data_IF_093607023032
#
_entry.id   IF_093607023032
#
_cell.length_a   1.000
_cell.length_b   1.000
_cell.length_c   1.000
_cell.angle_alpha   90.00
_cell.angle_beta   90.00
_cell.angle_gamma   90.00
#
_symmetry.space_group_name_H-M   'P 1'
#
loop_
_entity.id
_entity.type
_entity.pdbx_description
1 polymer ?
#
# COMPACT_ATOMS: atom_id res chain seq x y z
N UNK A 1 3.58 -8.29 3.60
CA UNK A 1 3.84 -6.80 3.68
C UNK A 1 2.95 -5.94 2.70
N UNK A 2 4.30 -5.98 1.89
CA UNK A 2 4.05 -4.88 0.45
C UNK A 2 2.88 -5.13 0.16
N UNK A 3 3.19 -6.50 -0.95
CA UNK A 3 2.75 -6.64 -1.57
C UNK A 3 1.13 -7.35 -1.10
N UNK A 4 1.03 -7.45 -0.06
CA UNK A 4 -0.42 -7.51 0.79
C UNK A 4 -1.06 -6.79 1.16
N UNK A 5 -0.50 -5.48 1.68
CA UNK A 5 -1.34 -4.51 1.38
C UNK A 5 -1.28 -3.66 0.07
N UNK A 6 -0.52 -4.09 -0.68
CA UNK A 6 -0.87 -3.52 -2.13
C UNK A 6 -2.45 -4.01 -2.94
N UNK A 7 -2.31 -5.60 -2.25
CA UNK A 7 -3.10 -6.42 -2.99
C UNK A 7 -4.25 -5.79 -2.38
N UNK A 8 -4.47 -5.22 -1.59
CA UNK A 8 -5.78 -4.94 -0.56
C UNK A 8 -6.27 -3.66 -1.44
N UNK A 9 -5.23 -2.52 -1.45
CA UNK A 9 -5.09 -1.05 -2.32
C UNK A 9 -5.96 -1.48 -3.92
N UNK A 10 -5.19 -2.24 -4.34
CA UNK A 10 -5.74 -3.00 -5.67
C UNK A 10 -7.43 -3.54 -5.67
N UNK A 11 -7.89 -4.60 -4.73
CA UNK A 11 -9.13 -4.82 -4.87
C UNK A 11 -10.29 -3.48 -4.83
N UNK A 12 -9.78 -2.74 -3.96
CA UNK A 12 -10.45 -1.31 -3.06
C UNK A 12 -10.35 -0.81 -4.52
N UNK A 13 -9.54 -0.43 -5.55
CA UNK A 13 -9.58 0.47 -6.61
C UNK A 13 -10.37 -0.13 -7.76
N UNK A 14 -10.05 -1.96 -7.87
CA UNK A 14 -11.34 -2.52 -8.94
C UNK A 14 -12.41 -2.23 -8.67
N UNK A 15 -12.91 -2.69 -7.85
CA UNK A 15 -14.43 -2.51 -7.24
C UNK A 15 -15.12 -1.34 -7.16
N UNK A 16 -14.12 -0.11 -7.55
CA UNK A 16 -14.67 1.28 -7.44
C UNK A 16 -14.85 1.75 -5.88
N UNK A 17 -14.52 1.22 -4.99
CA UNK A 17 -14.54 1.39 -3.80
C UNK A 17 -13.29 1.81 -3.38
N UNK A 18 -12.82 2.34 -3.52
CA UNK A 18 -11.25 3.24 -3.72
C UNK A 18 -11.70 4.78 -3.79
N UNK A 19 -12.14 5.42 -2.48
CA UNK A 19 -12.48 6.72 -2.23
C UNK A 19 -11.44 7.49 -3.38
N UNK A 20 -11.46 8.60 -4.04
CA UNK A 20 -10.28 9.72 -4.31
C UNK A 20 -10.06 10.35 -3.05
N UNK A 21 -10.29 10.51 -2.03
CA UNK A 21 -9.89 10.78 -0.99
C UNK A 21 -8.78 10.21 -0.20
N UNK A 22 -9.27 8.99 -0.53
CA UNK A 22 -8.14 7.85 0.07
C UNK A 22 -6.66 7.79 -0.87
N UNK A 23 -7.02 7.65 -2.44
CA UNK A 23 -6.01 7.94 -3.06
C UNK A 23 -4.91 8.68 -2.70
N UNK A 24 -5.63 10.29 -2.54
CA UNK A 24 -4.88 11.78 -2.35
C UNK A 24 -4.06 11.39 -0.79
N UNK A 25 -4.63 10.72 0.37
CA UNK A 25 -3.58 10.61 1.70
C UNK A 25 -2.95 9.56 1.45
N UNK A 26 -2.76 8.53 0.76
CA UNK A 26 -1.78 7.73 0.49
C UNK A 26 -0.76 8.38 -0.93
N UNK A 27 -0.64 9.29 -1.81
CA UNK A 27 0.45 9.74 -2.14
C UNK A 27 0.94 10.81 -1.19
N UNK A 28 -0.06 11.34 -0.68
CA UNK A 28 0.85 12.54 0.31
C UNK A 28 1.65 12.05 1.80
N UNK A 29 1.34 10.44 1.87
CA UNK A 29 1.74 9.87 2.84
C UNK A 29 3.20 9.34 1.96
N UNK A 30 3.57 8.44 0.71
CA UNK A 30 4.42 9.00 0.55
C UNK A 30 5.68 9.50 -0.18
N UNK A 31 5.07 10.89 -0.27
CA UNK A 31 6.09 11.77 -0.66
C UNK A 31 6.68 12.20 0.82
N UNK A 32 5.91 12.32 2.35
CA UNK A 32 6.24 12.25 3.38
C UNK A 32 7.23 11.33 3.43
N UNK A 33 6.74 9.76 3.28
CA UNK A 33 8.08 8.65 3.87
C UNK A 33 9.33 9.05 3.03
N UNK A 34 9.00 9.42 1.39
CA UNK A 34 10.30 9.25 0.52
C UNK A 34 11.54 10.32 1.62
N UNK A 35 11.28 11.59 2.08
CA UNK A 35 11.68 12.70 2.31
C UNK A 35 12.12 12.72 3.74
N UNK A 36 11.29 12.15 4.67
CA UNK A 36 11.55 12.13 6.15
C UNK A 36 12.79 11.55 6.81
N UNK A 37 13.69 10.84 6.12
CA UNK A 37 14.98 10.07 6.32
C UNK A 37 16.12 11.51 6.71
N UNK A 38 15.69 12.31 5.92
CA UNK A 38 16.48 13.95 5.82
C UNK A 38 16.42 15.15 6.39
N UNK A 39 14.56 15.06 6.10
CA UNK A 39 13.92 16.69 6.41
C UNK A 39 13.10 16.41 8.10
N UNK A 40 13.33 17.56 9.18
CA UNK A 40 12.62 17.71 9.74
C UNK A 40 11.10 17.84 9.41
N UNK A 41 10.12 18.06 10.08
CA UNK A 41 8.83 18.08 10.26
C UNK A 41 8.12 19.29 9.02
N UNK A 42 8.93 20.39 9.70
CA UNK A 42 8.18 21.44 8.68
C UNK A 42 8.41 21.29 7.47
N UNK A 43 10.26 21.20 6.95
CA UNK A 43 10.05 20.87 5.66
C UNK A 43 8.93 19.83 4.64
N UNK A 44 8.63 18.75 5.56
CA UNK A 44 7.54 17.61 5.22
C UNK A 44 6.39 17.90 4.75
N UNK A 45 6.04 19.37 5.48
CA UNK A 45 4.67 20.39 5.85
C UNK A 45 4.64 21.25 4.52
N UNK A 46 5.27 21.71 4.60
CA UNK A 46 5.80 22.50 3.68
C UNK A 46 6.25 21.84 2.09
N UNK A 47 6.57 21.02 2.17
CA UNK A 47 6.61 20.18 0.74
C UNK A 47 5.23 19.62 0.22
N UNK A 48 4.18 18.75 1.63
CA UNK A 48 3.16 18.67 1.20
C UNK A 48 1.91 20.02 1.03
N UNK A 49 1.97 21.15 1.56
CA UNK A 49 1.40 22.41 1.15
C UNK A 49 1.54 22.46 0.10
N UNK A 50 2.93 22.26 -0.74
CA UNK A 50 2.67 22.14 -2.54
C UNK A 50 1.86 21.62 -3.33
N UNK A 51 1.04 20.61 -2.58
CA UNK A 51 0.50 19.73 -3.30
C UNK A 51 -1.13 19.44 -2.75
N UNK A 52 -1.54 20.16 -1.46
CA UNK A 52 -2.75 20.12 -0.80
C UNK A 52 -2.75 21.44 -0.04
N UNK A 53 -4.24 21.49 0.40
CA UNK A 53 -4.69 22.44 1.29
C UNK A 53 -3.69 22.85 2.99
N UNK A 54 -3.62 23.34 3.78
CA UNK A 54 -3.10 23.65 4.42
C UNK A 54 -3.34 22.72 5.79
N UNK A 55 -4.33 22.64 6.22
CA UNK A 55 -5.19 21.44 6.72
C UNK A 55 -5.40 20.49 6.73
N UNK A 56 -5.11 19.33 5.52
CA UNK A 56 -4.87 18.60 4.73
C UNK A 56 -3.28 18.03 5.01
N UNK A 57 -2.55 18.90 4.40
CA UNK A 57 -1.39 18.68 5.20
C UNK A 57 -0.59 18.30 6.02
N UNK A 58 -1.15 18.98 7.21
CA UNK A 58 -1.04 18.98 8.74
C UNK A 58 -1.69 17.99 8.75
N UNK A 59 -3.04 17.51 8.59
CA UNK A 59 -3.34 16.20 8.59
C UNK A 59 -2.40 14.79 8.06
N UNK A 60 -1.76 14.91 7.05
CA UNK A 60 -0.91 14.19 6.72
C UNK A 60 1.04 13.65 7.10
N UNK A 61 1.44 15.05 7.11
CA UNK A 61 2.57 14.99 7.75
C UNK A 61 2.77 14.61 9.33
N UNK A 62 2.12 14.58 10.13
CA UNK A 62 2.20 13.88 10.99
C UNK A 62 2.53 12.08 11.48
N UNK A 63 2.51 12.07 10.46
CA UNK A 63 2.24 10.27 10.52
C UNK A 63 3.55 9.57 9.79
N UNK A 64 4.00 10.29 9.13
CA UNK A 64 5.50 9.73 9.46
C UNK A 64 6.22 9.84 10.50
N UNK A 65 5.99 11.32 11.11
CA UNK A 65 7.24 11.30 12.51
C UNK A 65 6.63 11.15 13.59
N UNK A 66 5.73 10.57 13.44
CA UNK A 66 4.69 9.34 14.84
C UNK A 66 5.63 8.66 15.45
N UNK A 67 5.77 8.78 17.23
CA UNK A 67 7.00 8.24 17.64
C UNK A 67 8.51 8.42 17.97
N UNK A 68 8.50 9.93 17.05
CA UNK A 68 9.28 10.75 17.46
C UNK A 68 9.41 12.05 18.54
N UNK A 69 10.27 12.24 19.29
CA UNK A 69 10.17 13.06 20.51
C UNK A 69 10.47 14.24 20.37
N UNK A 70 11.30 14.37 19.10
CA UNK A 70 11.77 15.79 18.67
C UNK A 70 11.95 15.26 17.03
N UNK A 71 10.47 16.12 16.57
CA UNK A 71 10.35 16.43 14.95
C UNK A 71 11.25 17.55 14.33
N UNK A 72 12.37 18.20 14.98
CA UNK A 72 12.90 18.66 14.20
C UNK A 72 14.60 17.96 13.95
N UNK A 73 14.60 16.75 14.10
CA UNK A 73 15.64 15.91 13.39
C UNK A 73 14.70 14.93 12.26
N UNK A 74 15.16 14.66 11.35
CA UNK A 74 15.30 13.50 10.27
C UNK A 74 15.21 12.32 10.92
N UNK A 75 14.62 11.57 10.10
CA UNK A 75 13.82 10.07 10.81
C UNK A 75 12.64 10.10 11.03
N UNK A 76 11.83 9.00 10.28
CA UNK A 76 10.48 9.05 10.78
C UNK A 76 10.09 7.56 10.12
N UNK A 77 8.59 7.49 10.14
CA UNK A 77 7.97 5.87 9.85
C UNK A 77 7.44 5.33 8.86
N UNK A 78 8.04 4.87 7.56
CA UNK A 78 8.10 4.98 6.27
C UNK A 78 7.59 3.67 6.57
N UNK A 79 6.13 3.42 6.86
CA UNK A 79 5.15 2.07 6.49
C UNK A 79 4.82 2.32 5.75
N UNK A 80 3.60 3.19 5.41
CA UNK A 80 2.56 4.07 4.26
C UNK A 80 3.75 3.85 3.00
N UNK A 81 5.15 3.89 2.25
CA UNK A 81 5.57 3.46 1.57
C UNK A 81 4.79 2.29 0.65
N UNK A 82 4.76 1.20 1.95
CA UNK A 82 4.42 -0.15 1.19
C UNK A 82 3.08 -0.03 0.62
N UNK A 83 2.24 0.81 0.76
CA UNK A 83 0.96 1.04 0.35
C UNK A 83 1.12 0.97 -1.58
N UNK A 84 1.13 2.19 -1.96
CA UNK A 84 1.33 2.48 -3.30
C UNK A 84 2.38 1.58 -4.18
N UNK A 85 3.46 1.25 -3.60
CA UNK A 85 4.56 0.78 -3.96
C UNK A 85 4.33 -0.83 -4.62
N UNK A 86 3.40 -1.49 -3.35
CA UNK A 86 2.69 -3.16 -3.10
C UNK A 86 1.29 -2.88 -4.37
N UNK A 87 0.85 -1.80 -4.39
CA UNK A 87 -0.02 -1.82 -5.51
C UNK A 87 0.50 -1.50 -7.06
N UNK A 88 1.18 -1.11 -7.43
CA UNK A 88 1.84 -0.77 -8.11
C UNK A 88 2.45 -2.28 -9.25
N UNK A 89 3.32 -2.96 -7.73
CA UNK A 89 3.61 -4.43 -7.69
C UNK A 89 2.76 -4.96 -8.32
N UNK A 90 1.08 -5.40 -7.90
CA UNK A 90 -0.16 -6.36 -8.01
C UNK A 90 -0.42 -5.42 -9.16
N UNK A 91 -0.73 -4.41 -9.36
CA UNK A 91 -1.15 -3.82 -10.88
C UNK A 91 -0.37 -4.76 -12.21
N UNK A 92 0.98 -4.29 -12.20
CA UNK A 92 2.12 -4.76 -13.43
C UNK A 92 1.91 -6.35 -13.04
N UNK A 93 1.78 -7.43 -12.29
CA UNK A 93 1.72 -8.89 -12.41
C UNK A 93 0.30 -8.76 -12.73
N UNK A 94 -0.70 -8.50 -12.58
CA UNK A 94 -1.43 -8.52 -13.04
C UNK A 94 -2.21 -8.26 -14.44
N UNK A 95 -1.15 -7.27 -14.89
CA UNK A 95 -1.63 -6.88 -16.29
C UNK A 95 -0.60 -7.32 -17.16
N UNK A 96 0.53 -8.15 -16.73
CA UNK A 96 1.32 -9.21 -17.46
C UNK A 96 0.32 -10.85 -17.33
N UNK A 97 -0.38 -10.99 -16.75
CA UNK A 97 -0.82 -12.29 -15.94
C UNK A 97 -2.29 -11.96 -15.54
N UNK A 98 -2.87 -11.70 -16.52
CA UNK A 98 -4.37 -11.30 -16.06
C UNK A 98 -5.34 -12.93 -15.47
N UNK A 99 -4.72 -14.09 -16.35
CA UNK A 99 -5.52 -15.08 -15.97
C UNK A 99 -5.53 -15.77 -14.23
N UNK A 100 -4.14 -14.66 -13.68
CA UNK A 100 -3.69 -15.80 -12.23
C UNK A 100 -4.77 -14.56 -11.16
N UNK A 101 -5.38 -13.88 -11.75
CA UNK A 101 -6.75 -12.86 -10.25
C UNK A 101 -6.84 -13.88 -9.52
N UNK A 102 -7.20 -15.43 -10.22
CA UNK A 102 -8.26 -15.84 -9.19
C UNK A 102 -7.20 -16.55 -8.28
N UNK A 103 -5.82 -17.00 -8.39
CA UNK A 103 -4.99 -17.41 -7.39
C UNK A 103 -4.70 -16.41 -6.63
N UNK A 104 -4.40 -15.33 -7.16
CA UNK A 104 -4.11 -14.34 -6.47
C UNK A 104 -5.24 -13.81 -5.14
N UNK A 105 -6.61 -14.10 -5.74
CA UNK A 105 -7.70 -13.96 -4.70
C UNK A 105 -7.60 -14.86 -3.59
N UNK A 106 -7.03 -16.10 -3.65
CA UNK A 106 -6.56 -17.03 -2.69
C UNK A 106 -5.61 -16.40 -1.53
N UNK A 107 -4.61 -15.82 -2.09
CA UNK A 107 -3.67 -15.04 -0.80
C UNK A 107 -4.71 -14.09 0.02
N UNK A 108 -5.65 -13.73 0.09
CA UNK A 108 -6.54 -13.36 0.83
C UNK A 108 -5.89 -11.89 1.84
N UNK A 109 -5.14 -11.54 0.89
CA UNK A 109 -4.58 -10.13 2.00
C UNK A 109 -3.82 -10.25 2.81
N UNK A 110 -3.11 -12.13 3.24
CA UNK A 110 -2.43 -12.70 4.40
C UNK A 110 -0.85 -12.79 4.00
N UNK A 111 -0.72 -13.01 2.68
CA UNK A 111 0.89 -13.63 1.92
C UNK A 111 0.77 -12.49 0.82
N UNK A 112 1.88 -12.34 0.17
CA UNK A 112 2.60 -11.34 -0.78
C UNK A 112 2.62 -12.32 -1.63
N UNK A 113 2.89 -11.45 -3.32
CA UNK A 113 3.26 -12.13 -4.30
C UNK A 113 4.32 -13.14 -4.15
N UNK A 114 5.44 -12.89 -3.17
CA UNK A 114 6.63 -13.83 -2.93
C UNK A 114 6.00 -15.07 -3.02
N UNK A 115 5.05 -15.42 -2.26
CA UNK A 115 3.84 -16.98 -2.21
C UNK A 115 3.03 -17.20 -3.31
N UNK A 116 3.17 -16.65 -4.19
CA UNK A 116 2.24 -16.65 -5.12
C UNK A 116 2.62 -18.18 -6.10
N UNK A 117 3.88 -18.50 -6.52
CA UNK A 117 4.27 -19.43 -6.72
C UNK A 117 4.00 -20.83 -6.06
N UNK A 118 4.47 -20.80 -4.69
CA UNK A 118 4.42 -21.91 -3.70
C UNK A 118 2.41 -21.81 -3.39
N UNK A 119 1.77 -21.11 -3.57
CA UNK A 119 0.03 -20.95 -3.64
C UNK A 119 -0.63 -21.96 -4.50
N UNK A 120 0.42 -21.45 -5.56
CA UNK A 120 0.24 -22.56 -7.13
C UNK A 120 0.41 -23.97 -6.90
N UNK A 121 1.55 -24.39 -6.42
CA UNK A 121 2.12 -25.48 -6.67
C UNK A 121 1.10 -26.28 -5.56
N UNK A 122 0.88 -25.76 -4.18
CA UNK A 122 0.59 -26.68 -3.35
C UNK A 122 -1.33 -26.27 -3.61
N UNK A 123 -1.92 -25.46 -4.47
CA UNK A 123 -3.52 -25.79 -5.23
C UNK A 123 -3.18 -27.02 -6.28
N UNK A 124 -2.12 -26.94 -6.89
CA UNK A 124 -1.93 -28.13 -7.67
C UNK A 124 -1.58 -29.58 -7.09
N UNK A 125 -1.09 -29.74 -6.11
CA UNK A 125 -1.32 -30.65 -5.37
C UNK A 125 -1.84 -31.30 -4.33
N UNK A 126 -3.36 -30.12 -4.86
CA UNK A 126 -4.43 -30.69 -3.79
C UNK A 126 -3.79 -30.61 -2.14
N UNK A 127 -2.70 -30.25 -1.92
CA UNK A 127 -2.46 -29.79 -0.40
C UNK A 127 -3.26 -28.40 0.21
N UNK A 128 -3.26 -27.51 -0.63
CA UNK A 128 -4.43 -26.21 -0.06
C UNK A 128 -5.79 -26.75 -0.90
N UNK A 129 -6.91 -26.22 -0.25
CA UNK A 129 -7.94 -26.56 -1.36
C UNK A 129 -8.12 -25.54 -1.32
N UNK A 130 -9.25 -25.09 -2.55
CA UNK A 130 -9.60 -23.51 -3.13
C UNK A 130 -10.88 -23.07 -1.85
N UNK A 131 -10.56 -22.08 -1.67
CA UNK A 131 -11.83 -21.19 -0.52
C UNK A 131 -13.20 -21.61 -0.88
N UNK A 132 -14.09 -22.00 -0.53
CA UNK A 132 -15.23 -21.75 -0.55
C UNK A 132 -16.25 -21.03 -0.94
N UNK A 133 -15.91 -19.85 -0.60
CA UNK A 133 -16.13 -18.37 -0.87
C UNK A 133 -14.83 -17.57 -0.94
N UNK A 134 -14.70 -17.40 -2.31
CA UNK A 134 -14.10 -16.12 -2.65
C UNK A 134 -14.38 -14.90 -2.65
N UNK A 135 -13.98 -14.16 -2.33
CA UNK A 135 -14.30 -12.57 -2.02
C UNK A 135 -14.71 -12.04 -3.50
N UNK A 136 -16.07 -11.58 -3.68
CA UNK A 136 -16.12 -10.35 -4.73
C UNK A 136 -15.90 -9.27 -4.56
N UNK A 137 -14.39 -9.06 -5.05
CA UNK A 137 -13.69 -8.40 -5.60
C UNK A 137 -13.13 -8.43 -6.88
#
# INVERSE_FOLDING_TARGET
METEEGLAVYNEARNGVLVPENLKKYSARIVAAAICSEAPFSEILEELAGYFPPEEAFNFAPRVKRGLNDTSLPGGYTKDHAYLSGFRKISDFLQKQPSELETLKILCGKIGLQNFELVRDLLAAGTLKQPRYLPEF
#
